data_IF_557009249446
#
_entry.id   IF_557009249446
#
_cell.length_a   1.000
_cell.length_b   1.000
_cell.length_c   1.000
_cell.angle_alpha   90.00
_cell.angle_beta   90.00
_cell.angle_gamma   90.00
#
_symmetry.space_group_name_H-M   'P 1'
#
loop_
_entity.id
_entity.type
_entity.pdbx_description
1 polymer ?
#
# COMPACT_ATOMS: atom_id res chain seq x y z
N UNK A 1 13.13 3.51 15.71
CA UNK A 1 13.13 4.68 15.40
C UNK A 1 13.75 5.92 15.36
N UNK A 2 14.02 6.76 14.67
CA UNK A 2 14.37 7.91 14.45
C UNK A 2 13.25 8.19 15.97
N UNK A 3 14.31 9.11 16.72
CA UNK A 3 13.45 10.37 17.97
C UNK A 3 13.79 11.77 17.65
N UNK A 4 12.49 12.57 18.17
CA UNK A 4 12.57 14.18 17.96
C UNK A 4 13.80 14.39 18.85
N UNK A 5 14.83 14.52 19.15
CA UNK A 5 15.50 15.09 20.40
C UNK A 5 16.12 16.86 19.55
N UNK A 6 16.45 17.66 21.20
CA UNK A 6 16.57 19.26 21.63
C UNK A 6 17.59 18.94 20.87
N UNK A 7 18.30 19.09 19.89
CA UNK A 7 19.87 19.51 19.82
C UNK A 7 20.04 21.26 19.27
N UNK A 8 20.80 22.03 20.40
CA UNK A 8 21.26 22.99 19.77
C UNK A 8 22.30 22.65 19.21
N UNK A 9 21.96 23.98 17.46
CA UNK A 9 22.79 23.99 16.36
C UNK A 9 22.56 25.51 16.08
N UNK A 10 24.41 25.89 16.06
CA UNK A 10 24.52 27.43 15.76
C UNK A 10 23.68 28.56 16.41
N UNK A 11 23.93 27.72 17.65
CA UNK A 11 23.28 28.57 19.23
C UNK A 11 21.92 29.47 19.13
N UNK A 12 21.31 28.25 18.28
CA UNK A 12 19.95 27.89 18.80
C UNK A 12 19.39 26.49 19.16
N UNK A 13 18.14 26.50 20.09
CA UNK A 13 17.55 24.85 20.47
C UNK A 13 16.48 24.56 18.89
N UNK A 14 17.03 23.55 18.28
CA UNK A 14 16.05 22.55 17.49
C UNK A 14 15.56 21.26 17.61
N UNK A 15 14.52 20.91 17.40
CA UNK A 15 14.35 20.01 17.29
C UNK A 15 14.76 19.29 16.37
N UNK A 16 15.12 18.14 15.99
CA UNK A 16 15.74 17.41 15.20
C UNK A 16 15.62 15.84 14.95
N UNK A 17 15.25 15.26 14.36
CA UNK A 17 15.29 13.87 14.40
C UNK A 17 16.63 13.21 14.01
N UNK A 18 16.31 12.55 15.74
CA UNK A 18 17.93 11.38 15.42
C UNK A 18 17.88 10.17 15.01
N UNK A 19 19.07 9.34 14.80
CA UNK A 19 18.93 7.98 14.94
C UNK A 19 19.42 7.14 15.66
N UNK A 20 19.97 8.22 16.60
CA UNK A 20 20.83 7.82 17.71
C UNK A 20 21.82 6.55 17.60
N UNK A 21 23.16 6.82 16.42
CA UNK A 21 23.56 5.88 15.30
C UNK A 21 23.06 4.73 15.43
N UNK A 22 21.33 4.47 15.49
CA UNK A 22 20.60 2.95 15.05
C UNK A 22 20.84 2.63 14.05
N UNK A 23 20.28 1.79 13.08
CA UNK A 23 19.90 1.22 11.66
C UNK A 23 18.84 1.68 11.71
N UNK A 24 18.27 2.24 10.76
CA UNK A 24 17.20 2.39 10.41
C UNK A 24 16.32 1.69 9.70
N UNK A 25 15.77 0.70 10.69
CA UNK A 25 14.72 -0.57 9.98
C UNK A 25 13.59 0.09 8.68
N UNK A 26 13.48 0.92 9.09
CA UNK A 26 12.17 1.55 8.16
C UNK A 26 12.82 2.36 6.46
N UNK A 27 14.16 2.59 6.81
CA UNK A 27 15.05 2.70 5.38
C UNK A 27 15.22 1.61 4.76
N UNK A 28 15.96 0.42 5.23
CA UNK A 28 15.96 -0.68 4.85
C UNK A 28 15.34 -1.41 4.02
N UNK A 29 14.43 -1.58 4.78
CA UNK A 29 13.12 -2.76 4.09
C UNK A 29 12.59 -1.47 3.21
N UNK A 30 12.39 -0.39 3.04
CA UNK A 30 12.50 0.25 1.68
C UNK A 30 13.35 0.27 0.96
N UNK A 31 14.52 0.63 0.63
CA UNK A 31 15.54 -0.05 -0.22
C UNK A 31 15.65 -1.36 -0.53
N UNK A 32 15.27 -2.50 0.24
CA UNK A 32 14.55 -3.99 -0.25
C UNK A 32 13.92 -3.87 -1.25
N UNK A 33 12.82 -3.43 -0.65
CA UNK A 33 11.31 -3.68 -1.79
C UNK A 33 11.90 -2.79 -2.83
N UNK A 34 12.55 -1.71 -2.97
CA UNK A 34 12.81 -1.32 -3.61
C UNK A 34 13.88 -2.10 -4.80
N UNK A 35 14.76 -2.85 -4.54
CA UNK A 35 15.73 -3.22 -5.17
C UNK A 35 14.97 -4.75 -5.42
N UNK A 36 14.28 -5.41 -5.01
CA UNK A 36 13.16 -6.31 -5.50
C UNK A 36 12.40 -5.85 -6.93
N UNK A 37 11.42 -4.82 -6.44
CA UNK A 37 10.99 -4.03 -7.70
C UNK A 37 11.90 -3.94 -9.23
N UNK A 38 12.85 -3.63 -8.68
CA UNK A 38 14.24 -3.24 -10.17
C UNK A 38 13.84 -4.20 -10.53
N UNK A 39 14.45 -5.55 -9.81
CA UNK A 39 15.22 -6.85 -10.04
C UNK A 39 13.65 -7.11 -10.70
N UNK A 40 12.59 -7.14 -10.32
CA UNK A 40 11.09 -7.31 -10.66
C UNK A 40 10.70 -7.36 -12.10
N UNK A 41 10.68 -5.70 -12.18
CA UNK A 41 10.32 -5.51 -13.49
C UNK A 41 11.27 -5.91 -14.43
N UNK A 42 12.77 -5.89 -14.32
CA UNK A 42 13.58 -6.38 -15.14
C UNK A 42 13.66 -7.53 -15.58
N UNK A 43 13.37 -8.36 -14.63
CA UNK A 43 13.01 -10.14 -15.14
C UNK A 43 11.94 -11.09 -15.29
N UNK A 44 10.87 -9.95 -14.59
CA UNK A 44 9.56 -10.86 -15.11
C UNK A 44 8.51 -9.30 -15.66
N UNK A 45 9.13 -8.50 -15.79
CA UNK A 45 8.26 -7.52 -16.37
C UNK A 45 6.95 -7.28 -15.33
N UNK A 46 7.20 -7.00 -14.68
CA UNK A 46 6.41 -6.92 -13.63
C UNK A 46 5.72 -5.21 -13.62
N UNK A 47 4.59 -4.69 -13.60
CA UNK A 47 3.89 -3.68 -13.91
C UNK A 47 3.09 -3.06 -12.85
N UNK A 48 3.12 -2.29 -12.36
CA UNK A 48 2.82 -1.99 -10.69
C UNK A 48 1.58 -1.23 -11.52
N UNK A 49 1.36 -0.66 -12.21
CA UNK A 49 -0.26 -0.21 -13.01
C UNK A 49 -1.44 -0.93 -13.69
N UNK A 50 -0.46 -2.38 -14.15
CA UNK A 50 -1.51 -3.24 -14.05
C UNK A 50 -1.87 -3.87 -13.20
N UNK A 51 -1.26 -4.23 -12.08
CA UNK A 51 -1.27 -4.61 -10.78
C UNK A 51 -1.95 -4.09 -9.57
N UNK A 52 -2.20 -2.21 -9.41
CA UNK A 52 -3.09 -1.58 -9.04
C UNK A 52 -4.36 -1.43 -10.10
N UNK A 53 -4.55 -1.75 -11.51
CA UNK A 53 -5.81 -1.64 -11.73
C UNK A 53 -6.47 -2.77 -12.07
N UNK A 54 -5.81 -4.20 -11.66
CA UNK A 54 -6.69 -5.69 -11.45
C UNK A 54 -6.85 -5.16 -9.71
N UNK A 55 -6.21 -4.95 -8.64
CA UNK A 55 -6.63 -4.89 -7.89
C UNK A 55 -8.07 -4.11 -7.31
N UNK A 56 -8.20 -2.95 -8.20
CA UNK A 56 -9.69 -1.83 -7.89
C UNK A 56 -10.08 -2.62 -8.57
N UNK A 57 -9.92 -3.67 -9.94
CA UNK A 57 -11.15 -4.31 -10.11
C UNK A 57 -11.63 -5.64 -9.61
N UNK A 58 -10.59 -6.26 -8.55
CA UNK A 58 -11.13 -7.16 -7.82
C UNK A 58 -12.21 -6.61 -7.02
N UNK A 59 -11.48 -5.65 -6.13
CA UNK A 59 -12.31 -5.10 -5.14
C UNK A 59 -13.84 -4.30 -5.22
N UNK A 60 -14.40 -4.10 -6.84
CA UNK A 60 -15.49 -3.91 -7.31
C UNK A 60 -16.10 -5.14 -7.46
N UNK A 61 -15.23 -6.06 -7.90
CA UNK A 61 -16.24 -7.34 -8.21
C UNK A 61 -16.93 -7.85 -6.87
N UNK A 62 -18.56 -7.47 -6.96
CA UNK A 62 -19.85 -7.94 -6.07
C UNK A 62 -19.20 -9.12 -5.26
N UNK A 63 -19.29 -9.31 -4.30
CA UNK A 63 -18.94 -10.95 -3.70
C UNK A 63 -20.42 -12.61 -4.18
N UNK A 64 -19.66 -13.02 -3.50
CA UNK A 64 -20.89 -14.31 -4.15
C UNK A 64 -21.92 -13.60 -3.78
N UNK A 65 -22.07 -13.45 -2.22
CA UNK A 65 -23.49 -13.46 -1.77
C UNK A 65 -23.95 -11.84 -1.85
N UNK A 66 -23.57 -10.63 -2.98
CA UNK A 66 -24.28 -9.70 -3.43
C UNK A 66 -24.54 -9.98 -5.07
N UNK A 67 -24.21 -10.69 -5.52
CA UNK A 67 -24.14 -11.55 -6.41
C UNK A 67 -25.62 -12.51 -6.62
N UNK A 68 -25.84 -13.50 -5.62
CA UNK A 68 -26.33 -14.17 -5.68
C UNK A 68 -28.11 -13.39 -5.24
N UNK A 69 -27.62 -12.08 -4.18
CA UNK A 69 -28.97 -11.41 -3.83
C UNK A 69 -29.63 -10.61 -4.78
N UNK A 70 -28.44 -9.83 -6.08
CA UNK A 70 -29.10 -9.18 -7.11
C UNK A 70 -30.13 -10.21 -8.17
N UNK A 71 -29.21 -11.42 -8.29
CA UNK A 71 -29.68 -12.79 -9.58
C UNK A 71 -31.27 -12.91 -8.30
N UNK A 72 -31.53 -13.29 -7.21
CA UNK A 72 -32.38 -13.54 -6.47
C UNK A 72 -34.17 -12.16 -6.35
N UNK A 73 -33.71 -11.26 -6.61
CA UNK A 73 -34.64 -10.06 -6.82
C UNK A 73 -35.34 -9.96 -8.24
N UNK A 74 -35.02 -11.30 -8.94
CA UNK A 74 -36.02 -10.90 -10.49
C UNK A 74 -37.09 -11.95 -10.46
N UNK A 75 -37.98 -12.09 -9.06
CA UNK A 75 -38.82 -13.10 -9.12
C UNK A 75 -39.94 -12.14 -8.73
N UNK A 76 -40.10 -10.73 -9.62
CA UNK A 76 -41.39 -10.00 -9.32
C UNK A 76 -41.55 -9.38 -11.35
N UNK A 77 -42.09 -11.01 -11.42
CA UNK A 77 -43.14 -10.73 -12.98
C UNK A 77 -44.02 -10.82 -13.05
N UNK A 78 -45.43 -10.69 -12.79
CA UNK A 78 -46.86 -10.63 -13.07
C UNK A 78 -47.43 -12.52 -13.07
N UNK A 79 -48.29 -12.41 -11.83
CA UNK A 79 -49.59 -13.05 -12.14
C UNK A 79 -50.61 -12.96 -11.98
N UNK A 80 -51.65 -12.25 -12.48
CA UNK A 80 -52.57 -11.60 -12.30
C UNK A 80 -53.75 -12.50 -11.21
#
# INVERSE_FOLDING_TARGET
AEELVEKWEKGKMRLLWDNKKRRNEALDCLVYAYAALRVSVQRWQLDLAVLAKSREEETTRPTLKELAAKLSGGVNGYSR
#
